data_IF_794874961483
#
_entry.id   IF_794874961483
#
_cell.length_a   1.000
_cell.length_b   1.000
_cell.length_c   1.000
_cell.angle_alpha   90.00
_cell.angle_beta   90.00
_cell.angle_gamma   90.00
#
_symmetry.space_group_name_H-M   'P 1'
#
loop_
_entity.id
_entity.type
_entity.pdbx_description
1 polymer ?
#
# COMPACT_ATOMS: atom_id res chain seq x y z
N UNK A 1 8.88 26.45 -14.02
CA UNK A 1 9.19 25.23 -15.07
C UNK A 1 9.52 25.96 -16.79
N UNK A 2 9.41 27.40 -17.25
CA UNK A 2 9.72 27.72 -18.36
C UNK A 2 11.06 27.81 -18.59
N UNK A 3 11.66 28.28 -17.89
CA UNK A 3 13.05 28.04 -17.59
C UNK A 3 14.03 27.13 -17.88
N UNK A 4 13.31 25.65 -17.44
CA UNK A 4 13.86 24.35 -17.47
C UNK A 4 13.36 24.12 -18.91
N UNK A 5 12.39 24.08 -19.48
CA UNK A 5 12.21 23.76 -21.00
C UNK A 5 13.11 24.83 -22.31
N UNK A 6 13.80 25.37 -21.84
CA UNK A 6 15.03 26.46 -22.44
C UNK A 6 16.15 25.84 -22.44
N UNK A 7 16.30 24.76 -21.38
CA UNK A 7 17.91 24.02 -21.95
C UNK A 7 17.89 22.79 -22.63
N UNK A 8 18.69 22.79 -23.51
CA UNK A 8 18.76 21.76 -25.06
C UNK A 8 18.64 20.08 -24.44
N UNK A 9 19.97 20.37 -23.50
CA UNK A 9 19.24 18.95 -22.81
C UNK A 9 18.24 18.18 -22.15
N UNK A 10 17.06 19.07 -21.85
CA UNK A 10 16.09 18.62 -21.02
C UNK A 10 15.30 18.95 -22.51
N UNK A 11 15.39 19.58 -23.65
CA UNK A 11 14.94 19.13 -24.87
C UNK A 11 15.11 17.68 -25.43
N UNK A 12 16.28 17.60 -25.54
CA UNK A 12 17.41 16.12 -25.87
C UNK A 12 16.42 15.13 -25.08
N UNK A 13 15.98 15.23 -23.83
CA UNK A 13 15.96 14.31 -22.84
C UNK A 13 14.47 14.30 -23.23
N UNK A 14 13.81 15.26 -23.33
CA UNK A 14 12.15 15.17 -23.73
C UNK A 14 11.42 14.43 -25.29
N UNK A 15 12.57 14.35 -25.95
CA UNK A 15 12.20 13.93 -27.55
C UNK A 15 12.75 12.60 -27.33
N UNK A 16 13.85 12.27 -26.86
CA UNK A 16 14.42 10.82 -26.29
C UNK A 16 13.54 10.15 -25.64
N UNK A 17 12.25 10.10 -24.76
CA UNK A 17 11.57 9.85 -23.66
C UNK A 17 10.51 9.64 -24.99
N UNK A 18 9.75 10.62 -25.81
CA UNK A 18 9.02 10.28 -27.23
C UNK A 18 9.48 9.21 -27.80
N UNK A 19 10.61 9.20 -28.62
CA UNK A 19 11.63 8.39 -29.36
C UNK A 19 11.59 6.48 -29.11
N UNK A 20 11.47 6.38 -27.51
CA UNK A 20 12.04 5.18 -26.27
C UNK A 20 10.69 4.88 -25.99
N UNK A 21 9.56 5.51 -26.50
CA UNK A 21 8.20 4.86 -26.54
C UNK A 21 8.14 3.53 -26.27
N UNK A 22 8.04 3.15 -27.52
CA UNK A 22 8.07 1.77 -28.07
C UNK A 22 9.01 0.41 -27.27
N UNK A 23 10.23 1.04 -26.93
CA UNK A 23 10.76 0.40 -25.89
C UNK A 23 10.33 -0.01 -24.87
N UNK A 24 9.92 1.24 -24.01
CA UNK A 24 9.58 1.21 -22.72
C UNK A 24 7.97 0.53 -22.74
N UNK A 25 7.38 0.03 -24.01
CA UNK A 25 5.46 -0.50 -24.50
C UNK A 25 6.44 -1.78 -24.02
N UNK A 26 7.73 -2.52 -24.92
CA UNK A 26 7.90 -4.17 -25.00
C UNK A 26 8.41 -4.74 -23.73
N UNK A 27 9.20 -3.59 -23.17
CA UNK A 27 9.95 -4.06 -21.68
C UNK A 27 8.32 -3.92 -20.44
N UNK A 28 7.31 -3.08 -20.69
CA UNK A 28 6.12 -3.04 -19.97
C UNK A 28 5.29 -4.33 -19.79
N UNK A 29 5.28 -4.76 -21.45
CA UNK A 29 4.85 -6.23 -21.55
C UNK A 29 5.37 -7.00 -21.36
N UNK A 30 6.56 -7.20 -21.09
CA UNK A 30 7.73 -8.77 -20.88
C UNK A 30 7.69 -8.37 -19.35
N UNK A 31 7.36 -7.43 -18.74
CA UNK A 31 7.41 -7.36 -17.07
C UNK A 31 5.80 -7.76 -16.58
N UNK A 32 4.73 -7.48 -17.44
CA UNK A 32 3.78 -7.79 -17.23
C UNK A 32 3.30 -9.20 -17.11
N UNK A 33 4.27 -10.15 -17.86
CA UNK A 33 3.78 -11.27 -17.46
C UNK A 33 5.17 -11.87 -16.80
N UNK A 34 5.48 -11.63 -15.50
CA UNK A 34 6.40 -12.42 -14.85
C UNK A 34 5.35 -12.10 -13.41
N UNK A 35 4.93 -13.27 -13.15
CA UNK A 35 4.34 -12.98 -12.07
C UNK A 35 4.88 -12.33 -10.51
N UNK A 36 3.99 -11.55 -9.44
CA UNK A 36 4.64 -10.94 -8.66
C UNK A 36 3.91 -11.01 -7.74
N UNK A 37 2.80 -11.87 -7.16
CA UNK A 37 2.26 -11.27 -6.03
C UNK A 37 3.25 -10.74 -4.69
N UNK A 38 2.46 -10.45 -3.95
CA UNK A 38 2.94 -9.49 -2.97
C UNK A 38 3.86 -10.43 -2.03
N UNK A 39 4.65 -10.45 -1.47
CA UNK A 39 6.20 -11.27 -0.67
C UNK A 39 7.10 -12.22 -1.86
N UNK A 40 6.44 -12.45 -2.86
CA UNK A 40 6.81 -13.23 -4.33
C UNK A 40 7.49 -12.76 -5.47
N UNK A 41 8.03 -11.78 -5.69
CA UNK A 41 8.13 -10.47 -6.56
C UNK A 41 9.64 -10.65 -7.01
N UNK A 42 10.74 -11.68 -6.67
CA UNK A 42 11.87 -12.04 -6.85
C UNK A 42 12.29 -12.37 -8.33
N UNK A 43 11.47 -12.92 -9.11
CA UNK A 43 11.51 -13.26 -10.17
C UNK A 43 11.39 -11.47 -11.35
N UNK A 44 10.64 -10.73 -11.02
CA UNK A 44 10.23 -9.80 -11.49
C UNK A 44 11.41 -8.44 -10.76
N UNK A 45 11.69 -8.45 -9.93
CA UNK A 45 12.81 -7.60 -9.11
C UNK A 45 14.35 -8.51 -9.76
N UNK A 46 14.68 -9.19 -9.93
CA UNK A 46 15.86 -10.04 -11.22
C UNK A 46 15.60 -9.19 -12.00
N UNK A 47 14.48 -9.05 -12.83
CA UNK A 47 14.11 -8.39 -14.30
C UNK A 47 14.55 -7.31 -14.50
N UNK A 48 14.15 -6.23 -13.50
CA UNK A 48 14.46 -4.95 -13.72
C UNK A 48 15.58 -4.41 -12.95
N UNK A 49 16.14 -5.33 -11.54
CA UNK A 49 17.50 -4.90 -11.94
C UNK A 49 18.55 -5.04 -12.52
N UNK A 50 18.22 -5.68 -13.42
CA UNK A 50 19.11 -6.17 -15.04
C UNK A 50 18.97 -4.55 -15.66
N UNK A 51 17.62 -4.68 -16.23
CA UNK A 51 16.97 -3.29 -16.18
C UNK A 51 17.83 -1.69 -16.43
N UNK A 52 17.94 -1.73 -14.81
CA UNK A 52 18.23 -0.86 -13.89
C UNK A 52 19.95 -0.43 -14.62
N UNK A 53 20.43 -1.76 -14.45
CA UNK A 53 22.04 -1.44 -14.25
C UNK A 53 22.43 -0.96 -16.47
N UNK A 54 21.33 -1.85 -17.08
CA UNK A 54 21.08 -1.54 -18.45
C UNK A 54 21.43 -0.07 -18.80
N UNK A 55 20.38 0.69 -17.65
CA UNK A 55 19.69 2.10 -18.20
C UNK A 55 21.38 2.97 -17.56
N UNK A 56 22.08 2.21 -16.99
CA UNK A 56 23.00 2.94 -16.51
C UNK A 56 22.96 4.08 -15.25
N UNK A 57 22.08 3.45 -14.07
CA UNK A 57 22.02 3.53 -12.98
C UNK A 57 23.35 3.09 -12.19
N UNK A 58 23.60 3.75 -10.90
CA UNK A 58 24.54 3.57 -10.11
C UNK A 58 24.28 3.05 -8.83
N UNK A 59 25.26 1.92 -7.74
CA UNK A 59 24.48 1.52 -7.01
C UNK A 59 23.33 0.99 -6.96
N UNK A 60 23.15 -0.06 -8.22
CA UNK A 60 21.96 -0.97 -8.15
C UNK A 60 22.02 -2.20 -7.50
N UNK A 61 21.20 -2.45 -6.19
CA UNK A 61 21.14 -3.50 -5.90
C UNK A 61 19.51 -3.97 -5.39
N UNK A 62 19.71 -5.07 -4.88
CA UNK A 62 18.29 -5.43 -4.62
C UNK A 62 18.42 -5.45 -2.50
N UNK A 63 17.30 -4.68 -1.97
CA UNK A 63 17.61 -4.93 -0.72
C UNK A 63 17.42 -6.47 0.19
N UNK A 64 17.36 -6.31 1.51
CA UNK A 64 16.89 -6.86 2.53
C UNK A 64 15.84 -7.41 2.00
N UNK A 65 14.55 -6.73 1.86
CA UNK A 65 13.22 -7.08 1.92
C UNK A 65 12.94 -6.92 0.20
N UNK A 66 13.73 -6.69 -0.93
CA UNK A 66 13.12 -6.97 -2.38
C UNK A 66 12.95 -5.98 -2.89
N UNK A 67 13.26 -4.46 -2.45
CA UNK A 67 13.49 -3.42 -3.21
C UNK A 67 14.23 -3.47 -3.95
N UNK A 68 14.23 -3.23 -5.69
CA UNK A 68 15.30 -2.87 -6.48
C UNK A 68 15.62 -1.52 -6.49
N UNK A 69 16.92 -0.90 -6.14
CA UNK A 69 17.46 0.49 -5.91
C UNK A 69 18.52 0.64 -6.56
N UNK A 70 18.29 2.10 -7.32
CA UNK A 70 19.21 2.70 -8.43
C UNK A 70 19.54 4.03 -8.28
N UNK A 71 20.71 4.78 -8.59
CA UNK A 71 21.01 6.06 -8.06
C UNK A 71 21.57 6.75 -9.50
N UNK A 72 20.94 7.84 -10.02
CA UNK A 72 21.22 8.57 -10.79
C UNK A 72 21.85 9.75 -9.97
N UNK A 73 23.02 10.40 -10.10
CA UNK A 73 24.24 10.81 -9.13
C UNK A 73 24.08 12.34 -9.57
N UNK A 74 23.49 13.18 -8.86
CA UNK A 74 23.81 14.57 -9.15
C UNK A 74 25.10 15.36 -9.84
N UNK A 75 25.11 16.55 -9.86
CA UNK A 75 26.37 17.05 -10.45
C UNK A 75 26.68 18.16 -8.92
N UNK A 76 26.14 17.86 -7.69
CA UNK A 76 26.29 18.56 -6.05
C UNK A 76 25.01 18.14 -5.20
N UNK A 77 25.58 19.15 -4.26
CA UNK A 77 24.87 18.89 -2.79
C UNK A 77 23.07 19.23 -3.03
N UNK A 78 22.83 18.92 -4.15
CA UNK A 78 21.17 19.35 -4.22
C UNK A 78 20.17 18.09 -3.54
N UNK A 79 19.04 18.67 -3.10
CA UNK A 79 18.07 17.12 -2.58
C UNK A 79 17.96 16.26 -3.12
N UNK A 80 18.02 14.94 -2.36
CA UNK A 80 17.82 13.67 -2.95
C UNK A 80 16.19 13.51 -3.21
N UNK A 81 15.90 13.13 -4.23
CA UNK A 81 14.36 12.63 -4.55
C UNK A 81 14.54 11.45 -4.30
N UNK A 82 13.32 10.63 -3.84
CA UNK A 82 13.45 9.20 -4.72
C UNK A 82 12.05 9.17 -5.40
N UNK A 83 11.98 8.18 -6.78
CA UNK A 83 10.93 8.20 -7.89
C UNK A 83 10.92 6.49 -7.40
N UNK A 84 9.44 6.19 -7.44
CA UNK A 84 8.61 4.74 -7.12
C UNK A 84 7.98 4.63 -7.82
N UNK A 85 7.87 3.01 -7.99
CA UNK A 85 6.42 2.02 -8.67
C UNK A 85 6.81 0.54 -7.64
N UNK A 86 5.73 0.38 -7.90
CA UNK A 86 5.86 -1.16 -6.93
C UNK A 86 5.51 -2.62 -8.18
N UNK A 87 6.31 -3.28 -7.91
CA UNK A 87 6.37 -4.44 -8.43
C UNK A 87 5.67 -5.46 -8.46
N UNK A 88 4.85 -5.90 -7.05
CA UNK A 88 4.02 -6.51 -6.94
C UNK A 88 2.48 -6.40 -7.77
N UNK A 89 1.67 -7.72 -7.22
CA UNK A 89 0.01 -7.55 -7.78
C UNK A 89 -0.80 -8.00 -6.83
N UNK A 90 -1.97 -7.77 -6.78
CA UNK A 90 -2.70 -8.25 -5.83
C UNK A 90 -3.10 -10.17 -6.98
N UNK A 91 -2.63 -10.36 -7.91
CA UNK A 91 -2.75 -11.48 -8.11
C UNK A 91 -2.05 -13.05 -7.81
N UNK A 92 -2.65 -14.01 -7.36
CA UNK A 92 -2.29 -15.12 -7.32
C UNK A 92 -1.01 -15.32 -8.03
N UNK A 93 -0.29 -16.77 -8.17
CA UNK A 93 1.13 -16.49 -9.18
C UNK A 93 0.55 -17.48 -9.97
N UNK A 94 -0.74 -18.46 -9.65
CA UNK A 94 -1.10 -19.29 -10.74
C UNK A 94 -1.91 -18.31 -11.95
N UNK A 95 -2.30 -17.35 -11.37
CA UNK A 95 -3.03 -16.40 -12.41
C UNK A 95 -2.54 -16.54 -13.41
N UNK A 96 -3.75 -16.47 -14.62
CA UNK A 96 -3.10 -16.75 -16.34
C UNK A 96 -2.61 -15.14 -17.07
N UNK A 97 -0.97 -14.74 -16.87
CA UNK A 97 -0.79 -13.91 -17.06
C UNK A 97 -0.62 -13.88 -18.82
N UNK A 98 -0.97 -14.98 -19.68
CA UNK A 98 -1.36 -14.62 -21.18
C UNK A 98 -1.63 -12.84 -21.82
N UNK A 99 -0.91 -12.41 -22.39
CA UNK A 99 -1.12 -10.99 -22.97
C UNK A 99 -1.78 -11.23 -23.81
N UNK A 100 -2.82 -10.64 -23.84
CA UNK A 100 -3.92 -10.15 -25.08
C UNK A 100 -3.82 -8.73 -25.79
N UNK A 101 -4.10 -9.04 -27.20
CA UNK A 101 -4.04 -7.62 -28.06
C UNK A 101 -5.02 -7.56 -28.34
N UNK A 102 -6.14 -5.95 -28.79
CA UNK A 102 -7.03 -5.89 -29.43
C UNK A 102 -7.00 -4.25 -29.59
N UNK A 103 -6.92 -4.38 -31.37
CA UNK A 103 -6.76 -3.00 -31.99
C UNK A 103 -5.31 -2.61 -31.03
N UNK A 104 -5.26 -1.35 -30.63
CA UNK A 104 -4.36 -0.75 -29.65
C UNK A 104 -4.14 -1.51 -27.64
N UNK A 105 -5.34 -1.70 -27.79
CA UNK A 105 -5.29 -2.29 -26.20
C UNK A 105 -4.32 -3.69 -25.51
N UNK A 106 -4.37 -3.87 -24.62
CA UNK A 106 -3.42 -4.36 -24.33
C UNK A 106 -4.11 -5.18 -23.14
N UNK A 107 -4.63 -6.41 -22.67
CA UNK A 107 -4.67 -6.94 -21.46
C UNK A 107 -4.00 -7.94 -20.34
N UNK A 108 -3.59 -7.98 -19.54
CA UNK A 108 -3.13 -8.68 -18.61
C UNK A 108 -3.20 -8.18 -17.49
N UNK A 109 -3.58 -9.08 -16.51
CA UNK A 109 -3.64 -8.93 -15.23
C UNK A 109 -2.07 -8.36 -14.65
N UNK A 110 -2.33 -6.58 -13.70
CA UNK A 110 -1.29 -5.96 -13.03
C UNK A 110 -0.47 -5.40 -14.07
N UNK A 111 -1.27 -5.20 -15.32
CA UNK A 111 -0.39 -4.61 -16.64
C UNK A 111 -0.45 -3.05 -16.48
N UNK A 112 -1.31 -2.68 -15.53
CA UNK A 112 -1.03 -1.13 -15.15
C UNK A 112 -1.08 -0.58 -13.96
N UNK A 113 -1.65 -1.39 -13.09
CA UNK A 113 -1.30 -1.24 -11.47
C UNK A 113 -0.51 -2.69 -11.35
N UNK A 114 1.19 -2.09 -10.76
CA UNK A 114 1.63 -0.95 -11.13
C UNK A 114 3.00 -1.15 -11.95
N UNK A 115 2.82 -2.21 -12.56
CA UNK A 115 3.96 -2.38 -14.16
C UNK A 115 3.88 -1.42 -15.04
N UNK A 116 3.47 -0.83 -15.57
CA UNK A 116 3.46 0.26 -16.19
C UNK A 116 4.56 1.65 -15.62
N UNK A 117 4.16 2.02 -14.25
CA UNK A 117 5.13 2.91 -13.43
C UNK A 117 6.41 2.73 -13.50
N UNK A 118 6.56 0.97 -13.11
CA UNK A 118 8.25 0.31 -13.53
C UNK A 118 8.88 0.33 -14.50
N UNK A 119 8.14 0.31 -16.09
CA UNK A 119 8.59 0.77 -17.27
C UNK A 119 8.83 2.46 -17.37
N UNK A 120 7.73 3.05 -16.60
CA UNK A 120 8.32 4.28 -16.53
C UNK A 120 9.73 4.56 -16.01
N UNK A 121 10.03 3.99 -15.04
CA UNK A 121 11.17 4.46 -14.23
C UNK A 121 12.56 3.85 -15.07
N UNK A 122 12.36 2.79 -16.08
CA UNK A 122 13.03 2.03 -16.93
C UNK A 122 13.79 3.41 -17.90
N UNK A 123 12.39 3.93 -18.46
CA UNK A 123 12.40 5.02 -19.38
C UNK A 123 13.07 5.60 -19.10
N UNK A 124 12.75 6.59 -17.75
CA UNK A 124 13.48 7.99 -17.49
C UNK A 124 14.72 7.77 -17.12
N UNK A 125 15.19 6.87 -16.84
CA UNK A 125 16.50 6.11 -16.04
C UNK A 125 17.55 6.23 -17.88
N UNK A 126 17.18 5.74 -18.65
CA UNK A 126 17.56 5.28 -20.20
C UNK A 126 17.77 7.04 -20.74
N UNK A 127 16.21 7.87 -20.46
CA UNK A 127 16.94 9.39 -20.89
C UNK A 127 17.48 10.10 -20.42
N UNK A 128 18.00 9.99 -19.23
CA UNK A 128 18.93 10.64 -18.01
C UNK A 128 20.31 10.01 -18.54
N UNK A 129 20.67 8.79 -18.79
CA UNK A 129 21.99 8.23 -19.28
C UNK A 129 22.60 8.62 -20.47
N UNK A 130 20.94 8.67 -21.79
CA UNK A 130 21.28 8.97 -22.91
C UNK A 130 22.04 10.35 -23.17
N UNK A 131 21.27 11.62 -22.46
CA UNK A 131 21.72 12.76 -22.88
C UNK A 131 22.45 13.21 -21.74
N UNK A 132 23.17 12.43 -20.48
CA UNK A 132 23.64 12.66 -19.69
C UNK A 132 22.91 14.06 -19.00
N UNK A 133 21.91 14.11 -19.28
CA UNK A 133 21.32 15.27 -17.84
C UNK A 133 21.36 14.80 -16.41
N UNK A 134 21.57 15.96 -15.67
CA UNK A 134 21.59 15.61 -14.16
C UNK A 134 21.02 16.93 -13.12
N UNK A 135 20.49 16.66 -12.39
CA UNK A 135 20.17 17.61 -11.33
C UNK A 135 21.15 17.95 -10.46
N UNK A 136 20.72 18.96 -9.68
CA UNK A 136 22.34 19.50 -8.46
C UNK A 136 22.40 18.08 -7.18
N UNK A 137 20.94 17.81 -6.83
CA UNK A 137 20.83 16.66 -6.11
C UNK A 137 20.50 15.04 -6.94
N UNK A 138 21.24 14.31 -6.15
CA UNK A 138 20.86 12.77 -6.28
C UNK A 138 19.05 12.04 -6.88
N UNK A 139 18.58 11.73 -7.56
CA UNK A 139 17.51 10.94 -7.85
C UNK A 139 17.58 9.01 -7.57
N UNK A 140 17.05 8.82 -6.51
CA UNK A 140 17.09 7.73 -6.70
C UNK A 140 15.94 6.64 -6.91
N UNK A 141 16.24 5.99 -7.65
CA UNK A 141 15.02 4.79 -8.43
C UNK A 141 14.31 4.07 -7.44
N UNK A 142 13.46 3.22 -7.16
CA UNK A 142 13.60 2.35 -6.40
C UNK A 142 11.72 1.82 -7.43
N UNK A 143 11.79 0.52 -7.45
CA UNK A 143 10.86 -0.68 -8.14
C UNK A 143 10.95 -1.34 -6.21
N UNK A 144 9.92 -0.97 -5.86
CA UNK A 144 9.41 -1.82 -4.37
C UNK A 144 8.79 -2.49 -4.41
N UNK A 145 8.59 -3.32 -3.50
CA UNK A 145 7.59 -4.51 -3.12
C UNK A 145 6.87 -4.62 -1.90
N UNK A 146 5.66 -5.31 -1.94
CA UNK A 146 4.48 -5.59 -1.06
C UNK A 146 4.17 -3.95 -0.75
N UNK A 147 3.73 -3.37 -2.09
CA UNK A 147 2.39 -2.21 -1.96
C UNK A 147 0.87 -2.36 -1.82
N UNK A 148 0.46 -3.67 -2.12
CA UNK A 148 -0.51 -4.33 -2.50
C UNK A 148 -1.01 -4.77 -1.34
N UNK A 149 -2.34 -4.62 -0.81
CA UNK A 149 -3.54 -5.61 0.01
C UNK A 149 -2.86 -5.73 1.50
N UNK A 150 -2.02 -7.03 1.55
CA UNK A 150 -1.73 -7.35 2.98
C UNK A 150 0.02 -7.14 3.00
N UNK A 151 0.28 -6.61 1.68
CA UNK A 151 1.90 -6.32 1.68
C UNK A 151 2.15 -5.03 2.57
N UNK A 152 1.11 -4.00 2.49
CA UNK A 152 0.59 -3.17 3.87
C UNK A 152 2.30 -2.15 3.76
N UNK A 153 2.34 -1.65 2.52
CA UNK A 153 3.88 -1.10 2.51
C UNK A 153 5.07 -1.11 2.65
N UNK A 154 5.68 -2.81 3.10
CA UNK A 154 6.58 -3.31 3.48
C UNK A 154 7.77 -2.85 2.62
N UNK A 155 7.21 -2.48 1.42
CA UNK A 155 8.76 -2.00 0.72
C UNK A 155 9.40 -1.07 0.83
N UNK A 156 8.42 0.18 1.19
CA UNK A 156 8.73 1.48 1.06
C UNK A 156 8.93 1.82 3.22
N UNK A 157 8.42 1.11 3.57
CA UNK A 157 8.42 1.06 5.55
C UNK A 157 9.67 0.75 5.52
N UNK A 158 10.47 -0.26 4.95
CA UNK A 158 11.63 -0.68 5.11
C UNK A 158 12.94 0.72 4.46
N UNK A 159 12.61 1.05 3.41
CA UNK A 159 13.50 2.75 2.88
C UNK A 159 13.20 3.66 3.77
N UNK A 160 11.86 3.83 4.81
CA UNK A 160 12.23 4.88 5.26
C UNK A 160 12.16 4.44 6.87
N UNK A 161 12.72 3.78 7.25
CA UNK A 161 12.22 2.84 8.51
C UNK A 161 13.43 3.52 9.52
N UNK A 162 14.63 3.75 9.21
CA UNK A 162 16.12 4.42 9.87
C UNK A 162 15.88 5.50 9.25
N UNK A 163 14.94 6.44 9.06
CA UNK A 163 15.02 8.26 8.77
C UNK A 163 15.38 9.03 9.85
N UNK A 164 16.11 8.58 11.51
CA UNK A 164 16.62 9.19 12.39
C UNK A 164 18.05 8.96 11.91
N UNK A 165 18.62 8.43 11.02
CA UNK A 165 19.47 8.89 10.73
C UNK A 165 20.16 9.94 9.40
N UNK A 166 21.07 10.65 9.25
CA UNK A 166 20.81 11.54 8.04
C UNK A 166 21.23 11.39 7.01
N UNK A 167 22.26 10.21 6.83
CA UNK A 167 22.85 10.02 5.76
C UNK A 167 22.04 9.17 5.07
N UNK A 168 20.62 8.73 5.36
CA UNK A 168 20.18 7.26 4.19
C UNK A 168 18.55 8.41 3.80
N UNK A 169 18.58 9.87 4.68
CA UNK A 169 17.41 10.68 4.43
C UNK A 169 17.22 11.07 2.54
N UNK A 170 15.86 11.16 2.27
CA UNK A 170 15.51 11.80 1.01
C UNK A 170 14.59 12.97 1.74
N UNK A 171 14.77 13.90 0.72
CA UNK A 171 13.95 15.86 0.71
C UNK A 171 12.94 15.16 0.11
N UNK A 172 12.39 14.64 -0.59
CA UNK A 172 11.42 14.08 -1.22
C UNK A 172 11.07 12.90 -1.88
N UNK A 173 9.60 12.59 -1.96
CA UNK A 173 9.28 10.99 -2.57
C UNK A 173 8.65 11.68 -3.81
N UNK A 174 7.89 11.04 -5.19
CA UNK A 174 7.21 10.69 -6.06
C UNK A 174 6.98 9.26 -6.34
N UNK A 175 6.00 8.94 -5.96
CA UNK A 175 5.32 7.59 -6.18
C UNK A 175 4.86 7.65 -7.97
N UNK A 176 4.71 6.66 -8.83
CA UNK A 176 3.91 6.90 -9.80
C UNK A 176 3.04 5.10 -9.78
N UNK A 177 2.00 6.04 -9.65
CA UNK A 177 0.69 4.83 -9.06
C UNK A 177 -0.63 5.87 -9.22
N UNK A 178 -1.18 5.64 -10.18
CA UNK A 178 -2.44 5.99 -10.99
C UNK A 178 -2.30 5.98 -12.08
N UNK A 179 -3.86 5.78 -12.94
CA UNK A 179 -4.21 5.85 -14.38
C UNK A 179 -4.38 7.00 -15.08
N UNK A 180 -4.23 8.05 -14.06
CA UNK A 180 -4.47 9.38 -15.01
C UNK A 180 -3.58 9.90 -14.69
N UNK A 181 -2.95 10.05 -16.50
CA UNK A 181 -1.49 10.83 -16.19
C UNK A 181 -1.31 11.88 -15.91
N UNK A 182 -2.18 12.94 -15.60
CA UNK A 182 -2.30 14.51 -14.96
C UNK A 182 -2.49 14.12 -13.89
N UNK A 183 -2.74 12.89 -13.16
CA UNK A 183 -3.38 12.90 -11.61
C UNK A 183 -2.25 13.44 -10.89
N UNK A 184 -2.52 14.13 -9.77
CA UNK A 184 -1.97 14.55 -8.47
C UNK A 184 -2.54 13.97 -7.32
N UNK A 185 -2.17 12.60 -6.67
CA UNK A 185 -2.79 12.19 -5.10
C UNK A 185 -1.55 13.21 -4.03
N UNK A 186 -1.80 14.03 -2.97
CA UNK A 186 -1.34 14.66 -2.51
C UNK A 186 -1.79 14.66 -0.81
N UNK A 187 -2.49 13.36 -0.81
CA UNK A 187 -3.10 13.27 1.05
C UNK A 187 -3.19 11.68 0.88
N UNK A 188 -2.63 11.13 2.26
CA UNK A 188 -2.74 9.89 2.30
C UNK A 188 -3.97 9.32 3.43
N UNK A 189 -4.51 7.84 2.47
CA UNK A 189 -5.72 7.48 3.30
C UNK A 189 -5.23 6.89 4.44
N UNK A 190 -5.00 6.55 5.57
CA UNK A 190 -4.83 6.06 6.66
C UNK A 190 -5.41 4.56 6.84
N UNK A 191 -4.90 3.31 6.99
CA UNK A 191 -5.81 2.12 7.35
C UNK A 191 -5.31 1.49 8.56
N UNK A 192 -6.23 0.68 9.34
CA UNK A 192 -5.98 -0.09 10.17
C UNK A 192 -6.75 -1.11 10.02
N UNK A 193 -6.67 -2.55 10.11
CA UNK A 193 -6.93 -3.96 9.68
C UNK A 193 -6.34 -4.86 10.69
N UNK A 194 -7.66 -5.51 11.33
CA UNK A 194 -7.79 -6.27 12.07
C UNK A 194 -8.54 -7.53 12.14
N UNK A 195 -7.80 -9.05 12.37
CA UNK A 195 -8.57 -10.27 12.09
C UNK A 195 -8.62 -10.19 13.86
N UNK A 196 -10.03 -10.13 13.95
CA UNK A 196 -10.58 -10.50 15.53
C UNK A 196 -11.26 -12.09 15.77
N UNK A 197 -10.88 -12.54 16.69
CA UNK A 197 -11.07 -13.69 16.90
C UNK A 197 -11.48 -13.98 18.30
N UNK A 198 -12.66 -14.64 17.98
CA UNK A 198 -13.72 -14.98 19.10
C UNK A 198 -13.14 -16.61 19.61
N UNK A 199 -13.11 -16.64 21.03
CA UNK A 199 -12.65 -18.12 21.70
C UNK A 199 -13.59 -18.15 22.56
N UNK A 200 -14.08 -19.88 22.42
CA UNK A 200 -15.11 -20.42 23.58
C UNK A 200 -14.92 -22.11 23.77
N UNK A 201 -15.48 -22.17 24.58
CA UNK A 201 -15.31 -23.78 25.35
C UNK A 201 -15.93 -24.84 23.59
N UNK A 202 -16.71 -23.90 23.13
CA UNK A 202 -17.63 -24.81 22.06
C UNK A 202 -18.79 -26.34 22.88
N UNK A 203 -19.40 -26.99 22.09
CA UNK A 203 -20.31 -27.66 22.63
C UNK A 203 -21.46 -28.11 21.49
N UNK A 204 -22.60 -29.21 22.00
CA UNK A 204 -23.52 -29.58 21.12
C UNK A 204 -24.55 -28.45 21.55
N UNK A 205 -25.19 -27.84 20.81
CA UNK A 205 -26.34 -26.62 21.09
C UNK A 205 -27.51 -26.97 21.47
N UNK A 206 -27.30 -28.05 22.36
CA UNK A 206 -28.42 -28.69 23.38
C UNK A 206 -28.25 -29.42 24.42
N UNK A 207 -27.47 -30.43 24.46
CA UNK A 207 -27.18 -30.63 25.70
C UNK A 207 -25.84 -29.65 25.97
N UNK A 208 -25.04 -29.48 25.45
CA UNK A 208 -24.48 -27.73 25.78
C UNK A 208 -25.16 -26.64 26.16
N UNK A 209 -26.34 -26.20 25.87
CA UNK A 209 -26.95 -25.36 26.26
C UNK A 209 -26.77 -24.64 27.76
N UNK A 210 -26.44 -23.13 27.61
CA UNK A 210 -26.03 -22.40 28.70
C UNK A 210 -24.48 -21.93 29.09
N UNK A 211 -23.70 -22.19 28.15
CA UNK A 211 -22.72 -21.45 27.75
C UNK A 211 -22.35 -20.58 26.40
N UNK A 212 -21.40 -19.61 27.30
CA UNK A 212 -21.52 -18.41 25.88
C UNK A 212 -20.97 -18.93 24.38
N UNK A 213 -21.66 -18.44 23.38
CA UNK A 213 -21.36 -18.62 22.11
C UNK A 213 -20.66 -17.34 21.36
N UNK A 214 -19.35 -17.96 21.39
CA UNK A 214 -18.54 -17.07 20.11
C UNK A 214 -19.14 -16.19 19.10
N UNK A 215 -19.55 -16.74 18.11
CA UNK A 215 -20.74 -16.22 17.04
C UNK A 215 -21.98 -15.07 17.63
N UNK A 216 -22.85 -15.71 18.40
CA UNK A 216 -23.47 -14.69 19.07
C UNK A 216 -22.45 -13.31 19.43
N UNK A 217 -21.52 -13.33 20.28
CA UNK A 217 -20.44 -12.42 20.71
C UNK A 217 -20.21 -11.59 19.33
N UNK A 218 -19.58 -12.06 18.76
CA UNK A 218 -19.00 -11.86 16.97
C UNK A 218 -20.89 -10.99 16.53
N UNK A 219 -21.54 -11.61 16.66
CA UNK A 219 -22.69 -10.86 15.85
C UNK A 219 -23.75 -10.06 16.64
N UNK A 220 -23.26 -9.47 17.72
CA UNK A 220 -23.27 -8.10 19.03
C UNK A 220 -22.34 -7.09 19.02
N UNK A 221 -21.20 -7.61 18.39
CA UNK A 221 -19.92 -6.50 17.94
C UNK A 221 -20.40 -5.82 16.52
N UNK A 222 -20.48 -6.98 15.75
CA UNK A 222 -21.50 -6.65 14.25
C UNK A 222 -22.01 -5.70 14.22
N UNK A 223 -23.46 -5.26 15.01
CA UNK A 223 -24.28 -4.97 15.75
C UNK A 223 -23.66 -3.59 16.19
N UNK A 224 -22.72 -3.28 17.22
CA UNK A 224 -22.21 -2.31 17.62
C UNK A 224 -21.07 -1.72 16.78
N UNK A 225 -20.52 -2.11 15.57
CA UNK A 225 -19.80 -1.62 14.80
C UNK A 225 -20.86 -1.10 13.72
N UNK A 226 -21.98 -1.45 13.53
CA UNK A 226 -22.51 -1.14 12.19
C UNK A 226 -23.25 0.31 12.47
N UNK A 227 -23.22 0.41 13.46
CA UNK A 227 -23.79 2.13 14.38
C UNK A 227 -23.20 2.73 14.58
N UNK A 228 -21.97 2.25 14.48
CA UNK A 228 -20.73 3.55 14.54
C UNK A 228 -21.06 5.35 13.51
N UNK A 229 -21.33 6.26 14.11
CA UNK A 229 -20.79 7.73 13.49
C UNK A 229 -19.31 7.38 13.40
N UNK A 230 -19.59 8.26 12.06
CA UNK A 230 -17.72 8.45 11.38
C UNK A 230 -18.48 10.34 11.06
N UNK A 231 -17.59 11.35 10.84
CA UNK A 231 -17.38 12.40 10.06
C UNK A 231 -16.98 12.01 8.81
N UNK A 232 -17.67 12.62 8.04
CA UNK A 232 -17.61 12.70 6.32
C UNK A 232 -16.54 13.81 6.35
N UNK A 233 -15.95 15.02 7.28
CA UNK A 233 -15.16 15.34 6.64
C UNK A 233 -14.23 15.75 8.00
N UNK A 234 -12.69 15.05 8.38
CA UNK A 234 -12.29 14.45 7.50
C UNK A 234 -12.89 12.69 7.20
N UNK A 235 -12.71 12.32 5.94
CA UNK A 235 -13.73 11.25 5.79
C UNK A 235 -13.49 10.44 6.32
N UNK A 236 -13.95 9.40 7.13
CA UNK A 236 -13.44 8.42 8.32
C UNK A 236 -14.50 7.34 7.62
N UNK A 237 -14.11 6.19 7.88
CA UNK A 237 -14.84 4.99 7.16
C UNK A 237 -14.43 3.64 7.75
N UNK A 238 -15.68 2.79 8.10
CA UNK A 238 -15.30 0.97 8.48
C UNK A 238 -16.28 0.17 7.73
N UNK A 239 -15.44 -0.96 7.86
CA UNK A 239 -16.18 -2.34 7.40
C UNK A 239 -16.19 -3.48 7.76
N UNK A 240 -17.01 -4.69 8.42
CA UNK A 240 -16.54 -5.38 8.78
C UNK A 240 -16.50 -6.65 6.95
N UNK A 241 -15.67 -6.84 6.69
CA UNK A 241 -15.39 -7.17 5.36
C UNK A 241 -15.87 -8.68 5.24
N UNK A 242 -15.45 -9.54 5.90
CA UNK A 242 -14.98 -10.98 6.19
C UNK A 242 -15.76 -11.55 7.48
N UNK A 243 -16.16 -12.54 7.55
CA UNK A 243 -16.68 -12.97 8.52
C UNK A 243 -16.53 -15.11 8.49
N UNK A 244 -16.17 -15.43 9.38
CA UNK A 244 -16.16 -17.04 9.41
C UNK A 244 -16.01 -17.34 11.08
N UNK A 245 -16.74 -19.21 10.89
CA UNK A 245 -16.49 -19.87 12.14
C UNK A 245 -17.63 -20.51 12.01
N UNK A 246 -17.80 -21.67 12.76
CA UNK A 246 -18.83 -22.73 13.49
C UNK A 246 -18.51 -23.94 12.20
N UNK A 247 -18.92 -25.17 12.82
CA UNK A 247 -18.60 -26.36 12.24
C UNK A 247 -19.95 -26.96 11.43
N UNK A 248 -21.06 -26.71 12.46
CA UNK A 248 -22.42 -27.48 12.16
C UNK A 248 -23.38 -26.73 12.98
N UNK A 249 -24.51 -26.82 12.45
CA UNK A 249 -26.04 -26.52 12.91
C UNK A 249 -26.36 -26.39 13.91
N UNK A 250 -26.11 -27.58 14.69
CA UNK A 250 -26.35 -28.29 15.74
C UNK A 250 -24.81 -28.24 16.95
N UNK A 251 -24.16 -27.07 16.53
CA UNK A 251 -22.49 -26.93 17.59
C UNK A 251 -22.79 -25.56 17.77
N UNK A 252 -22.15 -25.46 19.22
CA UNK A 252 -22.05 -24.12 19.66
C UNK A 252 -20.27 -23.81 19.11
N UNK A 253 -19.88 -22.76 18.61
CA UNK A 253 -18.50 -22.68 18.09
C UNK A 253 -17.91 -22.68 19.30
N UNK A 254 -16.95 -23.25 18.48
CA UNK A 254 -15.37 -23.23 19.43
C UNK A 254 -14.76 -22.05 19.16
N UNK A 255 -14.73 -21.32 17.95
CA UNK A 255 -14.14 -20.07 17.54
C UNK A 255 -15.22 -19.43 16.43
N UNK A 256 -14.76 -18.13 15.92
CA UNK A 256 -15.24 -17.42 15.16
C UNK A 256 -14.35 -16.05 14.60
N UNK A 257 -13.67 -15.94 13.39
CA UNK A 257 -13.71 -14.80 13.36
C UNK A 257 -13.91 -13.61 12.40
N UNK A 258 -13.55 -12.01 12.07
CA UNK A 258 -13.92 -11.43 11.25
C UNK A 258 -12.95 -10.49 11.42
N UNK A 259 -12.58 -9.76 9.75
CA UNK A 259 -11.66 -8.99 9.19
C UNK A 259 -12.86 -7.83 8.94
N UNK A 260 -11.92 -6.68 9.80
CA UNK A 260 -11.87 -4.82 9.88
C UNK A 260 -10.97 -4.63 9.35
N UNK A 261 -11.70 -3.62 8.21
CA UNK A 261 -10.85 -2.23 7.63
C UNK A 261 -11.06 -0.98 8.35
N UNK A 262 -10.81 0.07 8.98
CA UNK A 262 -10.96 1.08 9.50
C UNK A 262 -9.67 2.03 8.45
N UNK A 263 -10.23 2.96 8.19
CA UNK A 263 -9.66 4.20 7.21
C UNK A 263 -10.31 5.65 7.75
N UNK A 264 -9.21 6.69 6.98
CA UNK A 264 -9.52 7.84 7.79
C UNK A 264 -8.41 8.32 7.08
N UNK A 265 -8.67 9.75 6.57
CA UNK A 265 -7.35 10.44 6.02
C UNK A 265 -6.61 11.51 6.88
N UNK A 266 -7.33 11.17 8.64
CA UNK A 266 -6.91 12.01 9.76
C UNK A 266 -6.72 10.92 10.94
N UNK A 267 -5.38 10.88 11.11
CA UNK A 267 -4.66 9.88 11.66
C UNK A 267 -5.09 9.99 13.32
N UNK A 268 -5.52 11.07 13.91
CA UNK A 268 -6.26 11.25 15.18
C UNK A 268 -8.01 10.52 15.02
N UNK A 269 -8.50 11.01 13.93
CA UNK A 269 -9.85 10.27 13.89
C UNK A 269 -9.82 8.70 13.29
N UNK A 270 -8.73 8.16 12.87
CA UNK A 270 -8.33 6.51 12.74
C UNK A 270 -8.09 5.99 14.08
N UNK A 271 -7.32 6.91 14.74
CA UNK A 271 -7.02 5.98 16.19
C UNK A 271 -8.45 6.19 17.09
N UNK A 272 -9.06 7.22 17.29
CA UNK A 272 -10.58 7.08 17.80
C UNK A 272 -11.47 6.02 17.47
N UNK A 273 -11.28 5.36 16.01
CA UNK A 273 -12.24 4.70 15.18
C UNK A 273 -11.20 3.52 15.67
N UNK A 274 -10.90 3.08 15.77
CA UNK A 274 -9.55 2.33 16.05
C UNK A 274 -10.05 2.01 17.50
N UNK A 275 -9.95 2.80 18.86
CA UNK A 275 -10.19 2.52 19.84
C UNK A 275 -12.33 2.38 20.36
N UNK A 276 -12.41 2.68 19.13
CA UNK A 276 -14.13 2.25 19.44
C UNK A 276 -14.27 1.06 19.08
N UNK A 277 -13.80 0.60 18.19
CA UNK A 277 -13.74 -0.65 17.74
C UNK A 277 -13.57 -1.82 18.68
N UNK A 278 -12.00 -1.28 19.79
CA UNK A 278 -11.67 -2.30 20.52
C UNK A 278 -13.20 -2.00 21.95
N UNK A 279 -13.36 -1.12 22.20
CA UNK A 279 -14.43 -1.03 22.83
C UNK A 279 -16.01 -2.11 22.64
N UNK A 280 -16.16 -1.47 21.60
CA UNK A 280 -17.32 -2.40 21.27
C UNK A 280 -17.10 -3.79 21.13
N UNK A 281 -15.75 -4.12 20.79
CA UNK A 281 -15.70 -5.80 20.86
C UNK A 281 -15.65 -6.38 22.27
N UNK A 282 -15.28 -5.68 23.09
CA UNK A 282 -14.96 -5.98 25.18
C UNK A 282 -16.32 -5.58 25.52
N UNK A 283 -17.08 -4.92 25.03
CA UNK A 283 -18.80 -5.02 25.32
C UNK A 283 -19.62 -6.06 24.74
N UNK A 284 -19.50 -6.34 23.53
CA UNK A 284 -19.90 -7.56 23.33
C UNK A 284 -19.85 -8.83 23.60
N UNK A 285 -18.47 -9.11 24.08
CA UNK A 285 -17.91 -10.56 24.57
C UNK A 285 -18.22 -10.29 26.07
N UNK A 286 -18.20 -8.62 27.05
CA UNK A 286 -19.11 -9.12 28.20
C UNK A 286 -20.20 -9.44 28.23
N UNK A 287 -21.38 -8.90 27.49
CA UNK A 287 -22.91 -8.93 27.31
C UNK A 287 -22.99 -10.58 27.12
N UNK A 288 -22.39 -11.51 26.42
CA UNK A 288 -22.35 -11.99 26.24
C UNK A 288 -21.89 -13.44 27.23
N UNK A 289 -20.72 -12.90 27.81
CA UNK A 289 -20.29 -14.06 28.81
C UNK A 289 -21.62 -13.40 30.25
N UNK A 290 -21.96 -12.28 30.55
CA UNK A 290 -22.96 -12.34 31.86
C UNK A 290 -24.37 -12.66 31.28
N UNK A 291 -24.50 -12.76 29.93
CA UNK A 291 -25.89 -13.84 29.62
C UNK A 291 -26.11 -14.37 30.48
N UNK A 292 -24.67 -15.40 30.75
CA UNK A 292 -24.91 -16.89 30.71
C UNK A 292 -24.41 -17.11 32.43
N UNK A 293 -24.10 -16.04 33.46
CA UNK A 293 -23.41 -15.99 34.72
C UNK A 293 -22.35 -15.67 34.61
N UNK A 294 -21.35 -15.26 33.39
CA UNK A 294 -19.67 -15.27 33.77
C UNK A 294 -19.45 -13.70 34.01
N UNK A 295 -18.55 -13.74 34.82
CA UNK A 295 -18.09 -12.02 35.01
C UNK A 295 -17.71 -11.62 34.13
N UNK A 296 -17.44 -9.92 33.89
CA UNK A 296 -16.85 -9.14 32.89
C UNK A 296 -15.08 -9.27 32.82
N UNK A 297 -14.64 -9.13 31.66
CA UNK A 297 -13.04 -9.86 31.44
C UNK A 297 -12.66 -7.97 31.86
N UNK A 298 -11.62 -7.95 32.85
CA UNK A 298 -10.89 -6.90 32.59
C UNK A 298 -9.84 -6.75 31.83
N UNK A 299 -9.74 -5.12 31.51
CA UNK A 299 -8.83 -4.93 30.49
C UNK A 299 -7.21 -5.27 29.94
N UNK A 300 -7.03 -6.02 31.11
CA UNK A 300 -5.79 -6.48 31.32
C UNK A 300 -5.47 -8.12 30.48
N UNK A 301 -6.98 -8.79 30.15
CA UNK A 301 -7.18 -10.06 29.83
C UNK A 301 -7.52 -10.23 28.77
N UNK A 302 -7.67 -9.22 27.92
CA UNK A 302 -7.99 -9.16 26.22
C UNK A 302 -6.02 -8.90 25.92
N UNK A 303 -5.65 -10.21 25.26
CA UNK A 303 -4.53 -10.54 24.96
C UNK A 303 -4.22 -9.06 23.67
N UNK A 304 -4.01 -8.34 23.91
CA UNK A 304 -3.36 -7.28 22.87
C UNK A 304 -2.12 -7.48 22.60
N UNK A 305 -1.56 -8.16 22.09
CA UNK A 305 0.06 -8.98 21.10
C UNK A 305 0.78 -7.45 20.67
N UNK A 306 1.44 -5.81 21.64
CA UNK A 306 1.82 -5.40 21.32
C UNK A 306 3.15 -5.90 20.06
N UNK A 307 3.43 -4.81 19.05
CA UNK A 307 3.95 -4.87 18.01
C UNK A 307 5.46 -4.93 17.97
N UNK A 308 5.86 -5.67 18.94
CA UNK A 308 7.44 -5.88 19.13
C UNK A 308 7.91 -7.14 18.52
N UNK A 309 6.86 -8.34 17.83
CA UNK A 309 7.63 -9.61 17.82
C UNK A 309 7.20 -9.97 16.39
N UNK A 310 7.35 -9.30 15.11
CA UNK A 310 6.77 -9.89 13.83
C UNK A 310 7.44 -10.99 13.23
N UNK A 311 7.36 -11.99 13.80
CA UNK A 311 8.23 -12.94 12.86
C UNK A 311 7.24 -13.33 12.09
N UNK A 312 7.16 -13.72 10.70
CA UNK A 312 6.67 -13.85 9.70
C UNK A 312 6.14 -15.21 9.79
N UNK A 313 4.49 -15.55 9.98
CA UNK A 313 4.07 -16.62 9.32
C UNK A 313 2.88 -16.95 8.88
N UNK A 314 3.35 -17.10 7.17
CA UNK A 314 2.63 -17.53 5.74
C UNK A 314 2.11 -18.80 6.44
N UNK A 315 0.88 -19.05 6.22
CA UNK A 315 -0.08 -20.26 5.71
C UNK A 315 -1.19 -20.17 6.02
N UNK A 316 -1.80 -19.86 5.38
CA UNK A 316 -3.33 -20.43 5.07
C UNK A 316 -3.40 -22.07 4.20
N UNK A 317 -3.08 -22.48 5.37
CA UNK A 317 -3.11 -24.00 5.38
C UNK A 317 -3.97 -24.98 6.14
N UNK A 318 -4.95 -25.58 4.74
CA UNK A 318 -6.16 -26.56 5.21
C UNK A 318 -5.39 -27.27 6.17
N UNK A 319 -6.18 -27.38 7.35
CA UNK A 319 -6.18 -28.87 8.15
C UNK A 319 -8.11 -28.58 9.14
N UNK A 320 -8.45 -29.41 8.59
CA UNK A 320 -9.55 -29.66 9.33
C UNK A 320 -9.13 -31.02 9.79
N UNK A 321 -8.27 -30.91 11.54
CA UNK A 321 -8.18 -31.07 12.05
C UNK A 321 -9.44 -31.28 13.37
N UNK A 322 -9.83 -32.88 13.64
CA UNK A 322 -10.96 -32.97 14.26
C UNK A 322 -10.38 -32.61 16.09
N UNK A 323 -11.03 -32.00 16.87
CA UNK A 323 -10.61 -31.72 18.43
C UNK A 323 -11.39 -32.61 19.25
N UNK A 324 -10.75 -33.58 19.65
CA UNK A 324 -11.48 -34.33 20.39
C UNK A 324 -12.41 -33.74 21.65
N UNK A 325 -13.77 -34.03 21.30
CA UNK A 325 -14.82 -33.75 22.42
C UNK A 325 -14.77 -34.40 23.00
N UNK A 326 -14.43 -34.07 24.44
CA UNK A 326 -14.55 -34.34 25.65
C UNK A 326 -16.24 -34.57 25.85
N UNK A 327 -16.65 -35.94 25.90
CA UNK A 327 -17.73 -36.43 26.27
C UNK A 327 -17.79 -36.47 27.99
N UNK A 328 -18.12 -34.74 28.43
CA UNK A 328 -18.52 -35.10 30.27
C UNK A 328 -19.12 -34.01 30.55
N UNK A 329 -20.22 -33.82 30.19
CA UNK A 329 -21.04 -32.79 30.61
C UNK A 329 -21.98 -32.78 31.78
N UNK A 330 -22.12 -33.80 32.31
CA UNK A 330 -23.09 -33.45 33.57
C UNK A 330 -23.37 -32.36 34.41
N UNK A 331 -24.70 -31.72 34.27
CA UNK A 331 -25.13 -30.85 35.04
C UNK A 331 -23.65 -30.14 36.23
N UNK A 332 -23.28 -28.90 35.90
CA UNK A 332 -22.13 -28.09 36.20
C UNK A 332 -23.67 -26.90 37.20
N UNK A 333 -23.74 -26.90 38.18
CA UNK A 333 -24.33 -26.17 39.41
C UNK A 333 -23.29 -24.71 39.41
N UNK A 334 -22.51 -24.73 38.84
CA UNK A 334 -21.43 -23.59 38.54
C UNK A 334 -20.61 -23.40 37.54
N UNK A 335 -20.44 -22.12 36.36
CA UNK A 335 -20.00 -22.01 35.24
C UNK A 335 -18.59 -22.07 35.05
N UNK A 336 -17.69 -22.97 34.57
CA UNK A 336 -16.19 -22.92 34.83
C UNK A 336 -15.39 -21.78 34.62
N UNK A 337 -14.39 -21.28 34.74
CA UNK A 337 -13.80 -19.58 34.34
C UNK A 337 -13.54 -20.28 33.19
N UNK A 338 -13.32 -21.38 32.16
CA UNK A 338 -12.86 -21.59 31.11
C UNK A 338 -13.97 -21.66 30.01
N UNK A 339 -14.95 -21.57 30.48
CA UNK A 339 -16.31 -21.26 29.41
C UNK A 339 -16.81 -20.32 28.71
N UNK A 340 -15.66 -18.88 29.36
CA UNK A 340 -15.76 -17.25 29.03
C UNK A 340 -15.28 -17.72 27.83
N UNK A 341 -15.93 -16.49 26.73
CA UNK A 341 -15.60 -15.85 25.67
C UNK A 341 -14.07 -15.16 25.79
N UNK A 342 -13.05 -15.75 25.12
CA UNK A 342 -11.73 -14.66 24.81
C UNK A 342 -11.66 -14.27 23.68
N UNK A 343 -11.05 -13.51 23.54
CA UNK A 343 -11.29 -12.53 21.91
C UNK A 343 -9.65 -12.03 21.77
N UNK A 344 -9.04 -12.00 20.51
CA UNK A 344 -7.68 -11.66 20.04
C UNK A 344 -7.54 -11.09 19.17
N UNK A 345 -6.80 -9.95 19.13
CA UNK A 345 -6.87 -9.11 18.02
C UNK A 345 -5.33 -9.41 17.44
N UNK A 346 -5.17 -9.62 15.77
CA UNK A 346 -4.09 -9.51 15.35
C UNK A 346 -4.00 -8.30 14.34
N UNK A 347 -3.14 -7.40 13.86
CA UNK A 347 -3.34 -6.76 13.08
C UNK A 347 -2.58 -6.37 12.03
N UNK A 348 -3.33 -6.99 10.95
CA UNK A 348 -3.12 -7.49 9.46
C UNK A 348 -2.55 -6.80 8.73
N UNK A 349 -2.33 -5.14 8.66
CA UNK A 349 -1.88 -4.06 8.25
C UNK A 349 -2.06 -2.74 9.04
N UNK A 350 -1.13 -2.02 8.86
CA UNK A 350 -1.25 -0.48 9.40
C UNK A 350 -0.64 0.50 8.45
N UNK A 351 -1.34 1.33 7.89
CA UNK A 351 -0.70 2.16 6.80
C UNK A 351 -1.37 3.70 7.17
N UNK A 352 -0.43 5.00 7.52
CA UNK A 352 -0.52 5.48 8.53
C UNK A 352 -0.94 6.70 7.10
N UNK A 353 -2.03 7.45 8.01
CA UNK A 353 -2.54 8.64 7.11
C UNK A 353 -1.92 9.91 7.48
N UNK A 354 -2.06 10.96 6.52
CA UNK A 354 -1.63 12.22 6.60
C UNK A 354 -2.38 13.25 5.89
N UNK A 355 -1.87 13.93 5.50
CA UNK A 355 -2.17 15.33 4.81
C UNK A 355 -1.11 16.54 4.53
N UNK A 356 -0.89 16.82 2.86
CA UNK A 356 -0.39 18.26 2.87
C UNK A 356 -0.99 18.71 2.33
N UNK A 357 -0.66 19.94 2.70
CA UNK A 357 -1.32 21.54 1.52
C UNK A 357 -1.23 21.13 0.57
N UNK A 358 -2.14 21.85 -0.47
CA UNK A 358 -2.13 21.96 -1.65
C UNK A 358 -0.97 22.71 -2.29
N UNK A 359 -1.14 23.65 -1.79
CA UNK A 359 0.49 24.65 -2.52
C UNK A 359 1.77 24.57 -1.93
N UNK A 360 1.65 23.42 -1.19
CA UNK A 360 3.15 22.93 -1.02
C UNK A 360 3.95 22.68 -2.16
N UNK A 361 5.43 23.01 -2.09
CA UNK A 361 6.34 23.15 -3.15
C UNK A 361 5.85 21.95 -4.12
N UNK A 362 6.18 20.67 -3.48
CA UNK A 362 6.03 19.49 -4.77
C UNK A 362 4.73 19.25 -5.40
N UNK A 363 3.81 19.66 -5.00
CA UNK A 363 2.81 19.33 -5.50
C UNK A 363 2.42 20.96 -6.52
N UNK A 364 2.98 21.89 -5.90
CA UNK A 364 3.24 22.93 -7.24
C UNK A 364 3.81 22.58 -7.80
N UNK A 365 5.19 22.05 -7.94
CA UNK A 365 6.19 21.37 -8.81
C UNK A 365 5.36 20.40 -10.15
N UNK A 366 4.77 19.56 -9.59
CA UNK A 366 4.04 18.69 -10.73
C UNK A 366 2.74 19.41 -11.16
N UNK A 367 2.22 20.29 -10.85
CA UNK A 367 1.27 21.36 -11.18
C UNK A 367 1.97 21.30 -12.64
N UNK A 368 2.93 22.26 -12.55
CA UNK A 368 3.74 23.21 -13.51
C UNK A 368 4.52 22.32 -14.33
N UNK A 369 5.14 21.09 -13.89
CA UNK A 369 5.59 20.13 -14.93
C UNK A 369 4.11 19.44 -15.87
N UNK A 370 2.72 19.23 -15.63
CA UNK A 370 1.87 19.05 -16.16
C UNK A 370 1.60 19.98 -17.13
N UNK A 371 1.33 21.47 -16.77
CA UNK A 371 1.27 22.10 -17.80
C UNK A 371 2.26 22.69 -18.71
N UNK A 372 3.80 22.24 -18.67
CA UNK A 372 4.68 22.49 -19.38
C UNK A 372 4.69 21.69 -20.72
N UNK A 373 4.30 20.29 -20.23
CA UNK A 373 3.60 19.58 -21.50
C UNK A 373 2.47 19.35 -22.03
N UNK A 374 2.11 20.63 -21.88
CA UNK A 374 0.00 20.04 -22.51
C UNK A 374 -0.83 19.88 -21.54
N UNK A 375 -0.51 19.25 -20.47
CA UNK A 375 -1.29 18.37 -19.53
C UNK A 375 -2.56 19.41 -18.28
N UNK A 376 -3.89 19.33 -18.39
CA UNK A 376 -4.53 20.05 -17.31
C UNK A 376 -4.29 19.18 -16.37
N UNK A 377 -3.93 19.58 -15.19
CA UNK A 377 -4.13 19.17 -13.97
C UNK A 377 -5.54 18.54 -13.59
N UNK A 378 -5.29 17.38 -13.32
CA UNK A 378 -6.16 16.23 -11.65
C UNK A 378 -5.65 15.86 -10.57
N UNK A 379 -6.42 17.16 -9.81
CA UNK A 379 -6.23 16.89 -8.36
C UNK A 379 -7.15 15.86 -8.25
N UNK A 380 -6.56 14.45 -7.57
CA UNK A 380 -7.08 13.48 -7.18
C UNK A 380 -7.82 13.33 -5.50
N UNK A 381 -8.56 13.00 -5.56
CA UNK A 381 -8.89 12.66 -3.49
C UNK A 381 -8.05 12.30 -3.15
N UNK A 382 -7.62 11.77 -1.93
CA UNK A 382 -6.87 10.88 -0.85
C UNK A 382 -6.74 9.44 -1.07
N UNK A 383 -5.58 9.73 -1.65
CA UNK A 383 -5.61 7.18 -1.72
C UNK A 383 -4.59 7.23 -0.85
N UNK A 384 -4.54 5.64 -0.88
CA UNK A 384 -3.18 4.72 -0.34
C UNK A 384 -2.47 4.45 -1.04
N UNK A 385 -1.31 4.84 -0.86
CA UNK A 385 -0.12 4.45 -2.03
C UNK A 385 1.03 4.57 -1.27
N UNK A 386 2.22 4.12 -1.57
CA UNK A 386 3.24 4.11 -1.08
C UNK A 386 3.79 5.67 -0.22
N UNK A 387 3.37 6.87 -0.96
CA UNK A 387 3.59 8.09 -0.41
C UNK A 387 2.67 8.34 0.64
N UNK A 388 1.97 7.33 1.70
CA UNK A 388 1.41 7.44 2.74
C UNK A 388 2.40 7.66 3.82
N UNK A 389 3.50 6.78 3.66
CA UNK A 389 4.62 6.82 4.72
C UNK A 389 5.71 7.77 4.34
N UNK A 390 6.58 8.54 3.25
CA UNK A 390 6.86 9.88 3.57
C UNK A 390 5.64 10.88 4.17
N UNK A 391 4.57 10.87 3.32
CA UNK A 391 3.72 11.90 4.10
C UNK A 391 3.85 12.20 5.49
N UNK A 392 3.27 10.56 6.35
CA UNK A 392 3.45 10.90 7.87
C UNK A 392 4.37 11.27 8.81
N UNK A 393 5.65 11.19 7.94
CA UNK A 393 7.10 11.46 8.30
C UNK A 393 7.32 13.32 7.69
N UNK A 394 6.61 13.53 7.19
CA UNK A 394 6.39 15.04 7.32
C UNK A 394 7.37 15.32 6.06
N UNK A 395 7.75 14.39 5.16
CA UNK A 395 8.26 14.39 3.94
C UNK A 395 7.83 14.84 2.61
N UNK A 396 8.28 15.88 2.10
CA UNK A 396 6.94 16.33 0.63
C UNK A 396 7.26 15.17 -0.16
N UNK A 397 5.66 14.86 -0.35
CA UNK A 397 5.37 13.51 -0.69
C UNK A 397 4.27 13.50 -2.06
N UNK A 398 4.27 13.01 -2.99
CA UNK A 398 3.20 12.79 -3.91
C UNK A 398 2.40 11.29 -4.65
N UNK A 399 2.16 11.14 -5.22
CA UNK A 399 1.15 10.11 -6.09
C UNK A 399 1.07 10.76 -7.29
N UNK A 400 1.44 10.21 -8.57
CA UNK A 400 1.36 11.18 -10.22
C UNK A 400 1.09 9.54 -10.58
N UNK A 401 -0.18 9.79 -11.72
CA UNK A 401 -0.15 8.54 -12.61
C UNK A 401 0.68 8.50 -13.41
N UNK A 402 0.93 7.10 -14.20
CA UNK A 402 1.50 6.91 -15.45
C UNK A 402 0.92 6.99 -16.69
N UNK A 403 1.59 7.06 -17.69
CA UNK A 403 1.39 7.31 -18.74
C UNK A 403 0.37 6.21 -20.28
N UNK A 404 -0.36 6.92 -20.17
CA UNK A 404 -1.20 6.07 -21.28
C UNK A 404 -2.64 6.05 -20.85
N UNK A 405 -3.26 5.22 -21.05
CA UNK A 405 -4.87 4.65 -20.54
C UNK A 405 -4.82 3.55 -20.37
N UNK A 406 -5.48 3.00 -19.31
CA UNK A 406 -5.56 1.67 -18.63
C UNK A 406 -6.72 2.01 -17.67
N UNK A 407 -6.90 0.96 -17.10
CA UNK A 407 -8.77 0.37 -16.30
C UNK A 407 -8.81 -0.99 -16.24
N UNK A 408 -9.92 -1.20 -14.88
CA UNK A 408 -9.75 -2.68 -14.35
C UNK A 408 -8.77 -3.36 -13.22
N UNK A 409 -8.21 -2.00 -12.70
CA UNK A 409 -7.18 -2.47 -11.90
C UNK A 409 -7.81 -3.94 -10.86
N UNK A 410 -6.52 -4.16 -10.05
CA UNK A 410 -7.45 -5.78 -9.31
C UNK A 410 -8.49 -6.58 -10.15
N UNK A 411 -8.82 -6.34 -11.38
CA UNK A 411 -9.40 -7.63 -11.95
C UNK A 411 -8.54 -8.09 -13.20
N UNK A 412 -8.85 -9.76 -13.54
CA UNK A 412 -8.29 -10.57 -14.35
C UNK A 412 -8.58 -9.59 -15.77
N UNK A 413 -9.31 -8.66 -15.53
CA UNK A 413 -9.77 -7.96 -17.36
C UNK A 413 -9.15 -6.55 -17.52
N UNK A 414 -7.95 -6.14 -16.47
CA UNK A 414 -7.30 -4.92 -16.39
C UNK A 414 -6.75 -5.11 -17.74
N UNK A 415 -6.58 -3.54 -17.92
CA UNK A 415 -5.99 -3.54 -19.78
C UNK A 415 -5.24 -1.80 -19.78
N UNK A 416 -4.28 -2.19 -20.62
CA UNK A 416 -3.66 -1.01 -21.18
C UNK A 416 -3.55 -0.36 -22.73
N UNK A 417 -4.02 1.00 -22.93
CA UNK A 417 -3.80 1.62 -24.51
C UNK A 417 -2.08 2.66 -24.37
N UNK A 418 -1.68 2.15 -24.86
CA UNK A 418 0.02 3.75 -24.96
C UNK A 418 -0.60 4.84 -25.93
N UNK A 419 -1.80 5.13 -25.39
CA UNK A 419 -2.36 7.13 -25.85
C UNK A 419 -1.30 7.82 -24.84
N UNK A 420 -0.43 8.42 -25.77
CA UNK A 420 0.37 9.53 -25.32
C UNK A 420 1.25 9.12 -24.25
N UNK A 421 1.53 7.63 -24.17
CA UNK A 421 1.96 7.03 -23.02
C UNK A 421 3.43 7.92 -22.51
N UNK A 422 4.58 8.27 -23.67
CA UNK A 422 5.22 9.53 -23.27
C UNK A 422 5.28 10.68 -22.21
N UNK A 423 3.89 10.73 -22.01
CA UNK A 423 3.71 12.29 -21.52
C UNK A 423 4.24 12.00 -20.18
N UNK A 424 3.58 10.91 -19.25
CA UNK A 424 3.80 10.56 -18.03
C UNK A 424 5.44 10.60 -17.85
N UNK A 425 6.59 9.47 -18.41
CA UNK A 425 7.64 10.12 -18.03
C UNK A 425 8.43 11.59 -18.47
N UNK A 426 7.67 12.31 -19.35
CA UNK A 426 8.23 13.73 -19.47
C UNK A 426 7.51 14.37 -18.75
N UNK A 427 6.68 14.49 -18.11
CA UNK A 427 6.17 15.12 -16.40
C UNK A 427 6.77 14.78 -15.49
N UNK A 428 7.33 13.50 -15.18
CA UNK A 428 8.36 13.03 -14.56
C UNK A 428 9.89 13.35 -14.48
N UNK A 429 10.38 12.95 -15.55
CA UNK A 429 11.64 14.30 -15.91
C UNK A 429 11.74 15.69 -15.54
N UNK A 430 10.53 16.80 -15.88
CA UNK A 430 11.03 17.86 -15.73
C UNK A 430 10.52 18.31 -14.50
N UNK A 431 9.59 17.41 -13.51
CA UNK A 431 8.95 17.23 -12.27
C UNK A 431 10.62 16.91 -11.01
N UNK A 432 11.55 15.81 -11.79
CA UNK A 432 12.41 15.41 -10.82
C UNK A 432 13.59 16.27 -10.94
N UNK A 433 13.78 17.05 -12.48
CA UNK A 433 15.16 17.99 -12.34
C UNK A 433 14.30 19.09 -11.47
N UNK A 434 13.43 19.23 -11.19
CA UNK A 434 13.05 20.62 -10.50
C UNK A 434 12.72 20.68 -9.37
N UNK A 435 12.55 19.68 -8.50
CA UNK A 435 12.84 18.96 -7.33
C UNK A 435 14.29 19.08 -6.85
N UNK A 436 15.09 18.57 -7.63
CA UNK A 436 16.34 18.13 -7.12
C UNK A 436 17.43 19.31 -7.30
N UNK A 437 16.89 20.17 -8.00
CA UNK A 437 17.47 21.38 -8.51
C UNK A 437 18.29 21.18 -9.87
N UNK A 438 18.20 22.12 -11.10
CA UNK A 438 19.06 22.57 -12.13
C UNK A 438 19.38 23.75 -12.46
N UNK A 439 20.67 23.85 -12.69
CA UNK A 439 21.52 25.10 -13.35
C UNK A 439 20.56 26.41 -12.82
N UNK A 440 20.50 26.60 -11.61
CA UNK A 440 20.10 28.03 -11.42
C UNK A 440 18.13 28.25 -11.71
N UNK A 441 17.49 26.83 -12.00
CA UNK A 441 16.31 27.08 -12.01
C UNK A 441 15.40 27.60 -10.44
N UNK A 442 15.38 28.21 -10.41
CA UNK A 442 14.92 28.33 -8.84
C UNK A 442 13.17 28.01 -8.71
N UNK A 443 12.81 28.01 -7.31
CA UNK A 443 11.15 27.98 -6.88
C UNK A 443 10.77 26.98 -6.61
N UNK A 444 11.00 25.68 -7.49
CA UNK A 444 10.65 24.41 -7.28
C UNK A 444 11.65 23.25 -6.05
N UNK A 445 12.67 23.36 -6.32
CA UNK A 445 13.65 22.77 -5.75
C UNK A 445 13.26 22.79 -4.47
N UNK A 446 13.21 21.65 -4.00
CA UNK A 446 13.04 21.21 -1.91
C UNK A 446 14.69 21.47 -1.51
N UNK A 447 14.03 21.83 -0.16
CA UNK A 447 14.97 22.39 0.88
C UNK A 447 15.61 21.15 1.05
N UNK A 448 16.89 20.88 0.86
CA UNK A 448 18.26 20.04 1.84
C UNK A 448 17.95 19.67 2.91
N UNK A 449 17.56 18.67 3.32
CA UNK A 449 18.03 18.36 4.89
C UNK A 449 19.37 18.46 5.41
N UNK A 450 19.90 18.81 6.40
CA UNK A 450 21.37 19.13 7.06
C UNK A 450 21.48 17.63 6.66
N UNK A 451 22.65 16.74 6.48
CA UNK A 451 23.41 15.73 6.62
C UNK A 451 24.62 16.01 6.94
#
# INVERSE_FOLDING_TARGET
>A
MDKLLRYNGVQEALKFLREDDERTLQEHLEMCQIPAPSYEEGEKAEYVRKKMVDAGLSEVHVDEVGNVLGTWKGTGNGPRIMVAGHTDTVFPRETDLTLKKEGERYSCPGIGDDTRAVAELLSLARAMNATGIRGEGDIVFCANVCEEGLGDLRGIKHVFKDMADTEGRYDGFVSIDDKKTSGIIYQAVGSERYLVTFHGTGGHSFTGFGIPNPIHAMGRAIAKISDFQTPKNPKTTFSVGVVNGGTSVNVIAAECSMLVDLRSVDAGELEKLSAKLHQAIEEAVNEENARWGYGTLSSESTGILDDNNMTAKSSVGDTAGAVPVNADNGNRETPAEDDRIAVTFEQEGRRPAGTQDKSCQIVQAANAANQAIGMETLYIGAASTDANIPISLGIPAITVGWGGKGGGEHTIHEWYEPVDSWKGPQRDLLLLLALSGYEGVQGYQLPCIER
#
